data_IF_246778887729
#
_entry.id   IF_246778887729
#
_cell.length_a   1.000
_cell.length_b   1.000
_cell.length_c   1.000
_cell.angle_alpha   90.00
_cell.angle_beta   90.00
_cell.angle_gamma   90.00
#
_symmetry.space_group_name_H-M   'P 1'
#
loop_
_entity.id
_entity.type
_entity.pdbx_description
1 polymer ?
#
# COMPACT_ATOMS: atom_id res chain seq x y z
N UNK A 1 -75.02 28.21 -12.06
CA UNK A 1 -74.81 28.96 -10.63
C UNK A 1 -75.87 28.16 -9.64
N UNK A 2 -76.91 27.54 -10.22
CA UNK A 2 -78.13 27.52 -9.28
C UNK A 2 -77.70 25.68 -8.54
N UNK A 3 -77.15 24.64 -9.10
CA UNK A 3 -76.62 23.27 -8.66
C UNK A 3 -75.73 23.23 -7.50
N UNK A 4 -75.43 24.18 -6.94
CA UNK A 4 -74.22 23.77 -6.06
C UNK A 4 -75.04 23.82 -4.88
N UNK A 5 -76.36 24.80 -4.59
CA UNK A 5 -77.40 25.16 -3.47
C UNK A 5 -78.07 23.93 -2.98
N UNK A 6 -78.48 23.22 -4.41
CA UNK A 6 -79.65 22.09 -4.29
C UNK A 6 -78.57 20.92 -3.35
N UNK A 7 -77.38 20.75 -3.20
CA UNK A 7 -77.29 19.43 -2.67
C UNK A 7 -77.30 19.65 -0.87
N UNK A 8 -76.80 20.83 -0.83
CA UNK A 8 -77.13 20.97 0.45
C UNK A 8 -78.47 21.03 1.54
N UNK A 9 -79.85 20.68 0.44
CA UNK A 9 -81.22 20.56 1.03
C UNK A 9 -81.41 19.55 0.31
N UNK A 10 -81.12 18.20 -0.16
CA UNK A 10 -81.34 17.02 -0.65
C UNK A 10 -81.98 16.17 1.37
N UNK A 11 -83.46 16.10 1.04
CA UNK A 11 -83.72 14.95 1.84
C UNK A 11 -84.17 14.21 1.64
N UNK A 12 -83.51 13.22 0.71
CA UNK A 12 -83.63 12.12 -0.03
C UNK A 12 -82.61 11.18 0.87
N UNK A 13 -82.92 10.24 1.84
CA UNK A 13 -82.43 9.56 3.04
C UNK A 13 -81.16 8.75 1.99
N UNK A 14 -81.57 8.35 0.45
CA UNK A 14 -81.10 7.39 -0.34
C UNK A 14 -79.73 8.22 -0.60
N UNK A 15 -80.06 9.18 -1.13
CA UNK A 15 -78.97 10.50 -1.86
C UNK A 15 -78.01 10.37 -0.75
N UNK A 16 -78.21 11.02 0.59
CA UNK A 16 -77.60 10.90 1.53
C UNK A 16 -76.74 10.07 1.98
N UNK A 17 -77.35 8.62 2.31
CA UNK A 17 -75.95 7.27 2.16
C UNK A 17 -75.66 7.42 1.12
N UNK A 18 -75.96 7.23 -0.24
CA UNK A 18 -74.84 7.36 -1.12
C UNK A 18 -73.71 8.05 -1.54
N UNK A 19 -73.84 9.25 -0.91
CA UNK A 19 -73.01 10.43 -1.01
C UNK A 19 -71.90 10.18 0.37
N UNK A 20 -72.35 9.73 1.52
CA UNK A 20 -71.61 9.52 2.41
C UNK A 20 -70.48 8.27 2.36
N UNK A 21 -71.05 7.10 1.52
CA UNK A 21 -70.43 6.04 0.82
C UNK A 21 -69.77 6.61 0.29
N UNK A 22 -69.79 7.56 -0.64
CA UNK A 22 -68.69 8.33 -2.18
C UNK A 22 -67.94 8.66 -0.71
N UNK A 23 -67.96 9.59 -0.02
CA UNK A 23 -67.06 10.59 0.51
C UNK A 23 -66.04 9.14 1.58
N UNK A 24 -66.43 8.47 2.29
CA UNK A 24 -66.22 7.72 3.23
C UNK A 24 -65.12 6.88 2.03
N UNK A 25 -65.64 6.47 1.30
CA UNK A 25 -64.65 5.25 -0.32
C UNK A 25 -63.30 6.69 -0.33
N UNK A 26 -63.38 7.95 -0.54
CA UNK A 26 -62.94 8.96 -1.29
C UNK A 26 -62.00 9.33 -0.24
N UNK A 27 -62.08 9.52 0.84
CA UNK A 27 -61.12 10.34 2.26
C UNK A 27 -60.87 8.73 2.90
N UNK A 28 -61.07 7.46 2.20
CA UNK A 28 -60.10 6.21 2.53
C UNK A 28 -58.89 6.04 1.56
N UNK A 29 -59.61 6.14 0.50
CA UNK A 29 -58.32 5.45 -0.64
C UNK A 29 -57.31 6.78 -0.49
N UNK A 30 -57.72 8.47 -0.10
CA UNK A 30 -56.52 9.26 -0.11
C UNK A 30 -55.44 8.86 0.78
N UNK A 31 -56.27 8.27 2.39
CA UNK A 31 -55.42 8.39 3.25
C UNK A 31 -55.02 6.99 3.00
N UNK A 32 -55.09 5.80 2.50
CA UNK A 32 -54.58 4.71 2.21
C UNK A 32 -53.25 4.83 1.37
N UNK A 33 -53.70 6.47 0.19
CA UNK A 33 -52.41 6.51 -0.74
C UNK A 33 -51.15 7.54 -0.09
N UNK A 34 -51.65 8.17 0.48
CA UNK A 34 -50.66 8.73 1.74
C UNK A 34 -49.83 7.74 2.77
N UNK A 35 -50.18 7.25 3.32
CA UNK A 35 -49.89 5.88 4.20
C UNK A 35 -48.67 4.97 3.40
N UNK A 36 -48.87 4.59 2.22
CA UNK A 36 -48.95 4.08 0.66
C UNK A 36 -47.00 4.90 0.59
N UNK A 37 -47.22 6.31 -0.12
CA UNK A 37 -46.54 6.94 -0.41
C UNK A 37 -45.35 6.96 1.05
N UNK A 38 -45.94 7.48 2.23
CA UNK A 38 -45.18 7.51 3.56
C UNK A 38 -44.23 6.58 3.37
N UNK A 39 -44.94 5.15 3.57
CA UNK A 39 -44.29 4.11 3.49
C UNK A 39 -43.07 3.61 2.22
N UNK A 40 -43.34 4.34 1.74
CA UNK A 40 -42.42 4.08 0.17
C UNK A 40 -41.39 4.97 0.28
N UNK A 41 -41.75 6.45 0.66
CA UNK A 41 -40.54 7.28 1.29
C UNK A 41 -39.78 7.22 2.13
N UNK A 42 -40.04 6.57 3.11
CA UNK A 42 -39.86 6.34 4.41
C UNK A 42 -38.20 4.98 3.63
N UNK A 43 -39.03 4.08 3.12
CA UNK A 43 -38.03 2.67 2.44
C UNK A 43 -37.31 3.33 2.08
N UNK A 44 -37.26 4.02 0.86
CA UNK A 44 -36.33 5.05 0.33
C UNK A 44 -35.22 5.88 1.27
N UNK A 45 -35.61 6.36 1.62
CA UNK A 45 -34.78 7.50 2.77
C UNK A 45 -33.88 6.10 3.26
N UNK A 46 -34.63 4.80 4.02
CA UNK A 46 -33.42 4.23 4.68
C UNK A 46 -33.05 3.44 3.72
N UNK A 47 -33.11 3.09 2.75
CA UNK A 47 -31.92 2.30 1.36
C UNK A 47 -31.24 3.75 0.97
N UNK A 48 -31.29 4.97 0.87
CA UNK A 48 -30.70 6.30 0.29
C UNK A 48 -29.78 6.42 1.36
N UNK A 49 -30.08 6.26 2.51
CA UNK A 49 -28.97 6.48 4.12
C UNK A 49 -28.23 5.78 4.12
N UNK A 50 -28.19 4.35 3.70
CA UNK A 50 -27.38 3.48 3.25
C UNK A 50 -26.26 3.60 2.00
N UNK A 51 -25.86 4.94 1.97
CA UNK A 51 -25.18 4.95 0.85
C UNK A 51 -23.98 4.06 0.75
N UNK A 52 -24.32 3.69 -0.57
CA UNK A 52 -23.20 2.46 -1.30
C UNK A 52 -22.10 2.58 -0.54
N UNK A 53 -21.55 2.59 0.79
CA UNK A 53 -20.36 2.84 1.09
C UNK A 53 -18.68 2.09 -0.24
N UNK A 54 -19.75 1.10 -1.07
CA UNK A 54 -18.52 1.01 -1.79
C UNK A 54 -18.81 1.51 -3.19
N UNK A 55 -19.46 2.14 -2.99
CA UNK A 55 -19.92 2.88 -5.20
C UNK A 55 -18.68 3.49 -5.72
N UNK A 56 -17.70 4.03 -4.92
CA UNK A 56 -16.53 3.75 -5.41
C UNK A 56 -14.96 3.03 -4.81
N UNK A 57 -15.20 1.67 -4.45
CA UNK A 57 -14.61 0.51 -3.97
C UNK A 57 -14.87 -0.09 -2.60
N UNK A 58 -14.50 -0.85 -1.70
CA UNK A 58 -14.37 -1.01 -0.73
C UNK A 58 -13.21 -0.75 0.53
N UNK A 59 -12.65 0.40 -0.77
CA UNK A 59 -11.44 1.15 0.44
C UNK A 59 -11.99 1.58 1.38
N UNK A 60 -11.42 1.52 2.77
CA UNK A 60 -11.83 1.78 4.03
C UNK A 60 -10.81 1.95 4.67
N UNK A 61 -10.63 2.99 5.88
CA UNK A 61 -9.47 2.78 7.03
C UNK A 61 -9.89 1.69 7.95
N UNK A 62 -8.68 0.50 8.19
CA UNK A 62 -7.96 -0.45 8.72
C UNK A 62 -9.14 0.08 10.30
N UNK A 63 -10.14 -1.35 10.52
CA UNK A 63 -10.26 -0.90 11.73
C UNK A 63 -9.78 -2.10 13.12
N UNK A 64 -9.44 -1.83 14.46
CA UNK A 64 -8.33 -2.48 15.26
C UNK A 64 -8.28 -4.23 14.85
N UNK A 65 -9.35 -4.60 14.65
CA UNK A 65 -9.66 -6.12 14.26
C UNK A 65 -8.94 -6.46 12.95
N UNK A 66 -9.00 -5.70 12.07
CA UNK A 66 -8.34 -5.93 10.50
C UNK A 66 -7.10 -5.49 10.92
N UNK A 67 -6.85 -4.59 11.64
CA UNK A 67 -4.86 -4.46 11.61
C UNK A 67 -4.89 -5.50 12.75
N UNK A 68 -5.15 -6.32 13.61
CA UNK A 68 -4.56 -7.64 13.96
C UNK A 68 -4.64 -8.68 13.35
N UNK A 69 -5.57 -8.73 12.33
CA UNK A 69 -5.67 -10.18 11.79
C UNK A 69 -4.55 -9.83 10.88
N UNK A 70 -3.64 -9.06 10.43
CA UNK A 70 -2.73 -8.53 9.17
C UNK A 70 -1.89 -9.10 9.83
N UNK A 71 -1.27 -9.39 11.09
CA UNK A 71 -0.12 -9.72 11.74
C UNK A 71 0.71 -8.35 12.15
N UNK A 72 0.54 -7.28 11.58
CA UNK A 72 1.45 -5.93 11.56
C UNK A 72 1.41 -5.37 12.78
N UNK A 73 0.83 -5.85 14.09
CA UNK A 73 0.65 -5.02 15.12
C UNK A 73 1.95 -6.13 16.01
N UNK A 74 2.22 -5.66 16.77
CA UNK A 74 2.99 -6.56 18.24
C UNK A 74 4.30 -7.26 18.03
N UNK A 75 4.84 -7.13 16.98
CA UNK A 75 5.84 -7.93 16.35
C UNK A 75 7.43 -7.76 16.90
N UNK A 76 7.50 -6.65 17.07
CA UNK A 76 8.68 -5.94 17.71
C UNK A 76 10.09 -6.58 16.15
N UNK A 77 9.89 -6.96 15.57
CA UNK A 77 10.22 -7.07 14.03
C UNK A 77 10.10 -6.37 13.04
N UNK A 78 10.66 -6.46 11.57
CA UNK A 78 10.34 -5.88 10.73
C UNK A 78 10.77 -4.77 10.38
N UNK A 79 10.12 -4.63 9.06
CA UNK A 79 10.34 -3.27 8.31
C UNK A 79 8.83 -2.19 9.38
N UNK A 80 9.05 -1.14 9.29
CA UNK A 80 8.01 0.04 9.54
C UNK A 80 7.34 -0.04 8.29
N UNK A 81 6.20 -0.27 8.32
CA UNK A 81 5.15 0.69 7.45
C UNK A 81 4.21 1.44 7.85
N UNK A 82 4.58 2.33 9.04
CA UNK A 82 3.22 3.15 9.64
C UNK A 82 3.13 3.29 11.23
N UNK A 83 1.91 3.61 11.10
CA UNK A 83 1.75 3.44 12.78
C UNK A 83 0.05 3.72 12.99
N UNK A 84 -0.94 3.38 13.66
CA UNK A 84 -1.72 3.58 14.07
C UNK A 84 -2.68 4.24 15.15
N UNK A 85 -3.23 5.06 15.43
CA UNK A 85 -3.73 5.47 16.82
C UNK A 85 -4.92 4.89 17.27
N UNK A 86 -4.60 4.01 18.52
CA UNK A 86 -5.52 3.61 18.97
C UNK A 86 -6.32 4.78 19.41
N UNK A 87 -7.74 3.77 20.26
CA UNK A 87 -8.85 4.64 20.76
C UNK A 87 -8.38 5.25 21.94
N UNK A 88 -8.05 4.78 22.75
CA UNK A 88 -7.34 4.89 24.08
C UNK A 88 -5.94 6.53 23.67
N UNK A 89 -5.42 6.66 22.35
CA UNK A 89 -4.91 7.59 21.80
C UNK A 89 -3.33 7.30 21.64
N UNK A 90 -3.11 5.79 22.15
CA UNK A 90 -1.38 5.25 22.14
C UNK A 90 -1.16 5.30 21.00
N UNK A 91 0.20 5.27 20.49
CA UNK A 91 0.45 5.04 18.78
C UNK A 91 1.06 3.52 19.14
N UNK A 92 0.68 3.02 18.17
CA UNK A 92 1.40 0.80 17.48
C UNK A 92 1.86 1.81 16.42
N UNK A 93 3.30 1.06 16.35
CA UNK A 93 3.80 1.48 15.38
C UNK A 93 3.77 -0.20 14.32
N UNK A 94 3.30 -0.29 12.99
CA UNK A 94 2.79 -1.45 12.37
C UNK A 94 4.34 -1.80 11.61
N UNK A 95 4.69 -3.35 11.67
CA UNK A 95 5.67 -3.82 11.59
C UNK A 95 5.70 -4.71 10.79
N UNK A 96 6.56 -5.08 9.39
CA UNK A 96 5.97 -6.10 8.45
C UNK A 96 7.27 -6.90 8.49
N UNK A 97 6.90 -8.41 9.20
CA UNK A 97 8.03 -9.42 9.34
C UNK A 97 8.18 -10.32 8.25
N UNK A 98 7.24 -10.16 6.83
CA UNK A 98 7.18 -11.04 6.00
C UNK A 98 8.41 -11.54 4.66
N UNK A 99 8.58 -12.60 4.32
CA UNK A 99 9.17 -12.22 3.03
C UNK A 99 8.89 -11.42 1.76
N UNK A 100 7.37 -10.80 1.47
CA UNK A 100 6.96 -9.36 0.78
C UNK A 100 7.76 -8.49 0.80
N UNK A 101 7.70 -7.86 -0.51
CA UNK A 101 8.52 -6.64 -0.72
C UNK A 101 7.74 -5.66 -0.56
N UNK A 102 8.04 -4.50 0.60
CA UNK A 102 7.53 -2.85 0.84
C UNK A 102 7.75 -2.43 -0.25
N UNK A 103 6.72 -1.71 -0.66
CA UNK A 103 6.64 -0.20 -1.57
C UNK A 103 5.91 0.56 -0.94
N UNK A 104 6.79 1.97 -1.22
CA UNK A 104 6.09 3.20 -0.84
C UNK A 104 6.47 4.14 -1.45
N UNK A 105 4.86 4.46 -1.79
CA UNK A 105 5.05 5.49 -2.73
C UNK A 105 3.95 7.48 -2.19
N UNK A 106 5.50 7.87 -2.32
CA UNK A 106 5.41 9.51 -1.25
C UNK A 106 5.92 10.51 -2.16
N UNK A 107 5.53 11.80 -2.35
CA UNK A 107 5.78 13.02 -2.91
C UNK A 107 7.51 13.26 -2.21
N UNK A 108 8.35 13.71 -2.70
CA UNK A 108 9.84 14.71 -1.65
C UNK A 108 9.34 14.92 -0.75
N UNK A 109 9.62 15.17 0.14
CA UNK A 109 9.39 15.28 1.89
C UNK A 109 8.43 15.07 2.64
N UNK A 110 7.81 13.98 1.87
CA UNK A 110 6.50 13.58 2.82
C UNK A 110 7.45 12.20 3.96
N UNK A 111 8.36 12.65 4.58
CA UNK A 111 8.43 11.68 5.95
C UNK A 111 8.99 10.55 5.62
N UNK A 112 8.84 9.84 4.43
CA UNK A 112 9.64 8.45 4.35
C UNK A 112 11.00 7.88 4.70
N UNK A 113 11.52 9.10 4.73
CA UNK A 113 13.07 8.69 5.33
C UNK A 113 13.07 8.62 7.01
N UNK A 114 12.22 9.26 7.60
CA UNK A 114 12.11 9.42 8.61
C UNK A 114 11.41 8.81 9.45
N UNK A 115 10.44 8.54 8.84
CA UNK A 115 9.00 7.73 8.80
C UNK A 115 8.69 6.56 9.01
N UNK A 116 10.04 5.52 8.10
CA UNK A 116 10.00 4.18 7.48
C UNK A 116 11.37 3.78 7.54
N UNK A 117 12.61 4.56 6.77
CA UNK A 117 13.64 4.10 6.45
C UNK A 117 14.33 4.01 7.52
N UNK A 118 14.95 5.07 8.40
CA UNK A 118 15.59 5.48 9.13
C UNK A 118 15.30 4.68 10.96
N UNK A 119 14.16 4.46 10.94
CA UNK A 119 13.31 3.49 12.40
C UNK A 119 13.49 2.00 11.82
N UNK A 120 13.46 1.54 11.04
CA UNK A 120 13.88 -0.09 10.19
C UNK A 120 15.08 0.04 10.49
N UNK A 121 15.99 1.39 10.00
CA UNK A 121 17.60 0.73 9.98
C UNK A 121 18.37 0.92 11.26
N UNK A 122 17.52 1.68 12.48
CA UNK A 122 18.09 1.81 13.74
C UNK A 122 17.69 0.19 14.56
N UNK A 123 16.20 -0.29 14.17
CA UNK A 123 16.23 -1.67 15.23
C UNK A 123 16.34 -2.41 14.19
N UNK A 124 16.74 -3.18 12.51
CA UNK A 124 16.80 -4.06 12.13
C UNK A 124 18.17 -5.03 12.40
N UNK A 125 18.15 -5.95 13.10
CA UNK A 125 19.07 -6.47 13.36
C UNK A 125 19.74 -7.76 12.57
N UNK A 126 19.31 -7.70 11.50
CA UNK A 126 20.33 -8.38 10.50
C UNK A 126 20.35 -7.77 9.73
N UNK A 127 21.69 -8.29 8.77
CA UNK A 127 22.18 -8.24 7.13
C UNK A 127 21.53 -6.79 6.62
N UNK A 128 22.13 -5.80 6.49
CA UNK A 128 20.50 -4.84 5.68
C UNK A 128 21.85 -4.01 4.22
N UNK A 129 21.38 -4.10 2.87
CA UNK A 129 22.28 -3.20 2.10
C UNK A 129 21.26 -2.39 1.29
N UNK A 130 21.85 -0.72 2.01
CA UNK A 130 21.01 0.67 1.60
C UNK A 130 21.84 1.40 0.89
N UNK A 131 21.11 1.66 -0.62
CA UNK A 131 21.23 2.91 -1.94
C UNK A 131 21.09 4.06 -1.08
N UNK A 132 22.08 4.47 -1.03
CA UNK A 132 22.09 5.99 -0.13
C UNK A 132 22.88 6.75 -0.64
N UNK A 133 22.12 7.42 -2.29
CA UNK A 133 22.81 8.31 -3.37
C UNK A 133 23.01 9.77 -2.18
N UNK A 134 22.57 10.06 -1.12
CA UNK A 134 22.94 10.96 -0.80
C UNK A 134 23.82 11.57 0.79
N UNK A 135 23.76 9.88 1.11
CA UNK A 135 24.97 9.36 2.08
C UNK A 135 23.93 9.96 3.52
N UNK A 136 22.95 10.09 3.64
CA UNK A 136 22.26 10.47 4.81
C UNK A 136 21.72 9.56 5.73
N UNK A 137 21.34 8.20 5.18
CA UNK A 137 20.95 7.61 6.12
C UNK A 137 22.50 6.91 6.82
N UNK A 138 22.99 6.90 5.65
CA UNK A 138 24.47 6.43 6.59
C UNK A 138 25.41 7.25 7.21
N UNK A 139 24.95 8.69 7.61
CA UNK A 139 25.15 10.33 8.57
C UNK A 139 24.46 9.65 9.77
N UNK A 140 23.09 9.20 9.90
CA UNK A 140 22.22 9.24 10.78
C UNK A 140 22.35 7.72 11.31
N UNK A 141 22.99 6.33 11.20
CA UNK A 141 22.51 5.11 11.56
C UNK A 141 23.55 4.43 11.50
N UNK A 142 25.01 4.95 10.72
CA UNK A 142 26.10 3.73 11.20
C UNK A 142 26.68 3.99 11.95
N UNK A 143 26.61 5.38 12.58
CA UNK A 143 27.71 5.35 14.11
C UNK A 143 27.13 4.51 15.00
N UNK A 144 25.33 4.13 15.27
CA UNK A 144 24.55 3.47 16.14
C UNK A 144 24.37 1.99 16.08
N UNK A 145 24.69 1.72 14.68
CA UNK A 145 24.73 0.33 13.79
C UNK A 145 26.39 -0.50 14.32
N UNK A 146 27.17 0.54 14.18
CA UNK A 146 28.40 0.42 14.96
C UNK A 146 28.64 0.28 16.37
N UNK A 147 28.46 0.90 17.22
CA UNK A 147 27.84 0.83 18.73
C UNK A 147 27.54 -0.55 18.99
N UNK A 148 26.14 -1.06 18.62
CA UNK A 148 26.07 -2.46 18.47
C UNK A 148 26.63 -3.44 17.98
N UNK A 149 27.95 -3.14 17.09
CA UNK A 149 28.67 -4.26 17.12
C UNK A 149 28.60 -4.96 15.43
N UNK A 150 27.84 -3.84 14.58
CA UNK A 150 27.27 -4.65 13.15
C UNK A 150 28.70 -3.99 12.85
N UNK A 151 29.03 -4.66 11.18
CA UNK A 151 29.61 -4.03 10.71
C UNK A 151 29.20 -3.47 9.54
N UNK A 152 29.74 -2.20 9.19
CA UNK A 152 29.15 -1.26 7.96
C UNK A 152 30.23 -0.46 7.36
N UNK A 153 30.14 -0.98 6.37
CA UNK A 153 30.79 -0.72 5.26
C UNK A 153 30.00 0.09 4.44
N UNK A 154 30.76 1.12 4.25
CA UNK A 154 30.66 2.32 2.65
C UNK A 154 31.33 2.01 1.75
N UNK A 155 30.24 2.16 0.43
CA UNK A 155 30.80 1.93 -1.06
C UNK A 155 30.13 3.14 -2.01
N UNK A 156 31.43 4.19 -1.73
CA UNK A 156 31.63 5.22 -2.83
C UNK A 156 32.75 5.69 -3.70
N UNK A 157 32.61 5.30 -4.89
CA UNK A 157 33.16 4.71 -5.99
C UNK A 157 34.02 6.13 -6.32
N UNK A 158 33.13 7.18 -6.34
CA UNK A 158 33.85 8.59 -6.54
C UNK A 158 34.48 9.34 -5.30
N UNK A 159 34.27 8.67 -3.87
CA UNK A 159 35.23 9.41 -2.92
C UNK A 159 36.70 9.45 -2.96
N UNK A 160 37.08 10.67 -2.96
CA UNK A 160 38.98 10.41 -3.24
C UNK A 160 39.76 10.54 -1.73
N UNK A 161 38.74 10.48 -0.44
CA UNK A 161 39.26 11.01 0.65
C UNK A 161 39.52 9.70 1.59
N UNK A 162 39.97 8.25 0.86
CA UNK A 162 39.89 7.27 1.55
C UNK A 162 38.48 6.68 2.18
N UNK A 163 37.11 6.96 2.42
CA UNK A 163 36.49 7.21 3.10
C UNK A 163 35.58 5.61 2.70
N UNK A 164 35.84 5.37 1.55
CA UNK A 164 35.04 4.27 0.78
C UNK A 164 35.76 2.81 0.96
N UNK A 165 35.24 1.86 1.51
CA UNK A 165 35.97 0.82 1.54
C UNK A 165 36.17 0.37 -0.53
N UNK A 166 37.34 -0.89 -0.32
CA UNK A 166 37.70 -1.09 -1.54
C UNK A 166 37.55 -1.93 -1.91
N UNK A 167 36.85 -2.38 -3.00
CA UNK A 167 36.64 -3.85 -3.54
C UNK A 167 36.97 -4.49 -4.68
N UNK A 168 37.49 -5.17 -4.70
CA UNK A 168 37.88 -6.11 -5.55
C UNK A 168 36.76 -7.92 -6.18
N UNK A 169 36.12 -7.42 -7.08
CA UNK A 169 35.65 -9.02 -7.58
C UNK A 169 36.52 -9.93 -7.40
N UNK A 170 37.50 -9.80 -8.67
CA UNK A 170 38.58 -10.71 -8.30
C UNK A 170 38.63 -11.93 -7.64
N UNK A 171 38.54 -10.75 -6.23
CA UNK A 171 38.57 -12.10 -4.58
C UNK A 171 37.46 -12.82 -4.68
N UNK A 172 36.57 -12.80 -5.09
CA UNK A 172 35.01 -13.62 -5.03
C UNK A 172 35.09 -14.88 -5.56
N UNK A 173 36.27 -15.01 -6.68
CA UNK A 173 36.59 -16.24 -7.28
C UNK A 173 36.86 -17.30 -6.65
N UNK A 174 36.47 -18.58 -6.78
CA UNK A 174 36.75 -19.77 -5.58
C UNK A 174 37.54 -20.61 -6.06
N UNK A 175 39.00 -19.96 -6.70
CA UNK A 175 40.32 -20.77 -7.10
C UNK A 175 40.66 -21.78 -6.65
N UNK A 176 41.05 -22.77 -7.43
CA UNK A 176 41.20 -24.28 -7.36
C UNK A 176 39.72 -25.28 -7.15
N UNK A 177 38.82 -24.78 -7.50
CA UNK A 177 37.58 -25.58 -7.13
C UNK A 177 36.85 -25.92 -8.53
N UNK A 178 35.73 -26.67 -8.57
CA UNK A 178 35.04 -26.71 -9.97
C UNK A 178 33.74 -25.67 -10.12
N UNK A 179 33.96 -24.52 -9.32
CA UNK A 179 33.12 -23.23 -9.92
C UNK A 179 34.47 -22.46 -10.61
N UNK A 180 35.75 -22.43 -10.16
CA UNK A 180 36.24 -21.16 -10.92
C UNK A 180 35.87 -20.71 -11.88
N UNK A 181 35.56 -21.25 -13.17
CA UNK A 181 35.69 -20.84 -14.12
C UNK A 181 34.53 -20.16 -14.66
N UNK A 182 32.85 -20.87 -13.79
CA UNK A 182 31.64 -20.10 -13.55
C UNK A 182 31.97 -18.37 -12.96
N UNK A 183 32.52 -18.51 -12.02
CA UNK A 183 32.74 -17.29 -10.95
C UNK A 183 33.23 -16.28 -12.26
N UNK A 184 34.64 -16.79 -12.62
CA UNK A 184 35.11 -15.53 -13.74
C UNK A 184 34.12 -15.64 -15.00
N UNK A 185 33.63 -16.44 -15.70
CA UNK A 185 31.91 -15.84 -16.33
C UNK A 185 31.56 -14.58 -16.22
N UNK A 186 30.46 -15.34 -14.66
CA UNK A 186 29.73 -14.49 -13.98
C UNK A 186 30.22 -13.05 -14.27
N UNK A 187 31.31 -12.82 -12.95
CA UNK A 187 32.26 -11.59 -13.29
C UNK A 187 32.16 -10.71 -14.45
N UNK A 188 33.08 -12.01 -15.39
CA UNK A 188 33.52 -10.90 -16.94
C UNK A 188 31.95 -10.13 -17.86
N UNK A 189 31.10 -11.38 -17.30
CA UNK A 189 29.74 -11.12 -18.00
C UNK A 189 29.12 -9.77 -16.86
N UNK A 190 29.15 -9.66 -16.36
CA UNK A 190 28.86 -8.23 -15.44
C UNK A 190 29.38 -7.09 -16.20
N UNK A 191 30.76 -7.26 -16.39
CA UNK A 191 31.72 -6.28 -17.16
C UNK A 191 30.82 -5.99 -18.21
N UNK A 192 31.27 -7.02 -19.12
CA UNK A 192 31.01 -6.66 -20.79
C UNK A 192 29.61 -6.72 -21.33
N UNK A 193 28.27 -6.88 -20.18
CA UNK A 193 26.76 -6.70 -20.36
C UNK A 193 26.36 -6.52 -19.10
N UNK A 194 26.76 -5.07 -18.24
CA UNK A 194 26.30 -4.76 -17.62
C UNK A 194 24.19 -4.40 -17.33
N UNK A 195 23.96 -4.59 -18.74
CA UNK A 195 22.73 -4.18 -18.49
C UNK A 195 21.89 -5.71 -18.77
N UNK A 196 22.62 -6.58 -18.90
CA UNK A 196 22.32 -7.88 -19.34
C UNK A 196 20.69 -8.11 -20.37
N UNK A 197 21.41 -7.05 -21.31
CA UNK A 197 20.82 -7.69 -22.91
C UNK A 197 21.28 -8.45 -23.93
N UNK A 198 22.26 -9.41 -23.29
CA UNK A 198 22.89 -10.10 -24.07
C UNK A 198 24.16 -9.99 -24.83
N UNK A 199 24.97 -10.83 -25.10
CA UNK A 199 26.27 -10.92 -25.87
C UNK A 199 25.82 -10.90 -27.54
N UNK A 200 25.32 -9.79 -27.83
CA UNK A 200 24.47 -10.29 -29.23
C UNK A 200 25.55 -10.11 -30.56
N UNK A 201 26.22 -9.26 -30.56
CA UNK A 201 27.69 -9.32 -31.49
C UNK A 201 28.76 -10.24 -31.39
N UNK A 202 29.71 -10.09 -32.38
CA UNK A 202 30.55 -10.83 -32.84
C UNK A 202 32.25 -10.18 -31.75
N UNK A 203 31.96 -8.91 -31.31
CA UNK A 203 32.80 -8.46 -30.70
C UNK A 203 32.37 -8.16 -29.29
N UNK A 204 31.63 -8.27 -28.37
CA UNK A 204 30.89 -8.53 -27.16
C UNK A 204 31.59 -9.76 -27.18
N UNK A 205 30.81 -11.12 -27.74
CA UNK A 205 31.82 -12.20 -27.76
C UNK A 205 32.62 -12.57 -27.11
N UNK A 206 33.59 -11.88 -28.65
CA UNK A 206 35.25 -12.39 -28.56
C UNK A 206 35.57 -11.27 -27.41
N UNK A 207 35.35 -10.14 -26.96
CA UNK A 207 35.64 -9.38 -25.75
C UNK A 207 35.41 -10.41 -24.70
N UNK A 208 34.33 -10.67 -24.49
CA UNK A 208 34.31 -11.78 -23.21
C UNK A 208 34.88 -12.82 -23.08
N UNK A 209 35.29 -13.68 -24.07
CA UNK A 209 36.03 -14.73 -24.19
C UNK A 209 37.05 -14.37 -23.85
N UNK A 210 38.25 -13.26 -24.69
CA UNK A 210 39.84 -12.73 -23.96
C UNK A 210 39.75 -12.30 -22.70
N UNK A 211 38.41 -11.63 -22.36
CA UNK A 211 38.57 -11.35 -20.40
C UNK A 211 38.40 -12.19 -19.62
N UNK A 212 37.57 -13.48 -20.51
CA UNK A 212 37.66 -15.00 -19.07
C UNK A 212 38.80 -15.39 -19.26
N UNK A 213 39.38 -15.28 -20.36
CA UNK A 213 41.14 -16.51 -20.72
C UNK A 213 41.96 -15.48 -19.85
N UNK A 214 41.88 -14.02 -19.96
CA UNK A 214 43.05 -13.33 -19.11
C UNK A 214 42.42 -13.31 -17.38
N UNK A 215 41.58 -13.27 -17.04
CA UNK A 215 41.45 -13.18 -15.56
C UNK A 215 41.65 -14.57 -14.92
N UNK A 216 41.48 -15.86 -15.54
CA UNK A 216 42.01 -17.67 -15.70
C UNK A 216 43.29 -17.14 -15.34
N UNK A 217 43.90 -16.62 -16.27
CA UNK A 217 45.70 -16.48 -15.65
C UNK A 217 45.96 -15.88 -15.19
N UNK A 218 45.78 -15.02 -14.55
CA UNK A 218 46.33 -14.19 -13.26
C UNK A 218 45.81 -14.77 -12.09
#
# INVERSE_FOLDING_TARGET
VEWGWKYGTVEDAYLKSVLSHVYYFVTGSVLIGVLVAGYINYRRTKNLGGGNEHLHGSAHWASQDELKATGLLGTGKGVYVGAWKAPNGDINYLRHDGPEHVMAFAPTRSGKGVGLVLPTLLSWPASVLVYDIKGENWALTAGFRKSIGQTCLKLEPTATDGSSVKFNPLQEIRLGTDKEVSDVQNIVTMIVDPDGKGLNDHWAKTGHALLVGAVLHV
#
